data_IF_930586600347
#
_entry.id   IF_930586600347
#
_cell.length_a   1.000
_cell.length_b   1.000
_cell.length_c   1.000
_cell.angle_alpha   90.00
_cell.angle_beta   90.00
_cell.angle_gamma   90.00
#
_symmetry.space_group_name_H-M   'P 1'
#
loop_
_entity.id
_entity.type
_entity.pdbx_description
1 polymer ?
#
# COMPACT_ATOMS: atom_id res chain seq x y z
N UNK A 1 4.92 39.62 12.25
CA UNK A 1 6.09 40.40 11.80
C UNK A 1 7.00 38.45 11.53
N UNK A 2 6.64 37.92 10.13
CA UNK A 2 7.60 36.86 9.47
C UNK A 2 7.19 37.33 8.10
N UNK A 3 8.27 37.88 7.14
CA UNK A 3 7.85 38.45 6.18
C UNK A 3 8.16 37.15 5.10
N UNK A 4 7.18 36.83 4.07
CA UNK A 4 7.23 35.51 2.97
C UNK A 4 8.43 36.42 2.27
N UNK A 5 9.41 36.36 2.13
CA UNK A 5 10.27 37.12 0.85
C UNK A 5 10.39 35.84 -0.52
N UNK A 6 9.73 36.48 -1.44
CA UNK A 6 9.61 36.11 -3.14
C UNK A 6 10.54 34.61 -3.28
N UNK A 7 10.22 34.32 -3.69
CA UNK A 7 10.72 33.34 -5.16
C UNK A 7 9.71 33.39 -5.89
N UNK A 8 10.67 34.55 -6.81
CA UNK A 8 10.99 34.46 -8.53
C UNK A 8 10.75 33.06 -9.21
N UNK A 9 9.85 31.95 -9.53
CA UNK A 9 9.76 30.75 -10.34
C UNK A 9 10.07 31.72 -11.75
N UNK A 10 11.58 31.47 -12.06
CA UNK A 10 11.20 31.92 -13.51
C UNK A 10 10.35 31.09 -14.52
N UNK A 11 9.05 32.01 -14.92
CA UNK A 11 8.67 31.22 -16.19
C UNK A 11 9.62 31.33 -17.51
N UNK A 12 10.46 30.78 -17.57
CA UNK A 12 11.04 30.43 -19.38
C UNK A 12 11.21 29.22 -19.58
N UNK A 13 10.21 27.83 -20.00
CA UNK A 13 10.57 27.11 -21.03
C UNK A 13 9.29 26.47 -21.63
N UNK A 14 9.25 27.32 -22.73
CA UNK A 14 7.98 26.88 -23.37
C UNK A 14 7.55 26.15 -24.02
N UNK A 15 6.74 24.88 -23.99
CA UNK A 15 6.60 23.49 -24.64
C UNK A 15 5.38 23.05 -23.83
N UNK A 16 4.44 24.57 -23.20
CA UNK A 16 3.05 23.69 -22.64
C UNK A 16 1.93 23.86 -23.61
N UNK A 17 1.86 22.49 -24.67
CA UNK A 17 0.54 22.43 -25.31
C UNK A 17 -0.53 22.82 -25.21
N UNK A 18 -1.28 23.93 -25.83
CA UNK A 18 -2.46 24.51 -25.15
C UNK A 18 -3.87 23.76 -25.43
N UNK A 19 -3.68 22.02 -26.25
CA UNK A 19 -4.49 21.58 -26.08
C UNK A 19 -4.29 20.36 -25.01
N UNK A 20 -3.68 20.59 -23.84
CA UNK A 20 -3.45 19.75 -22.27
C UNK A 20 -4.23 20.18 -21.64
N UNK A 21 -5.00 21.03 -21.30
CA UNK A 21 -6.18 21.73 -20.10
C UNK A 21 -6.98 21.34 -20.15
N UNK A 22 -8.05 20.49 -20.59
CA UNK A 22 -9.57 19.93 -20.79
C UNK A 22 -8.78 18.50 -19.66
N UNK A 23 -7.57 17.87 -19.80
CA UNK A 23 -6.82 16.51 -19.16
C UNK A 23 -6.67 17.06 -18.01
N UNK A 24 -6.48 18.26 -17.74
CA UNK A 24 -5.58 18.48 -16.60
C UNK A 24 -6.83 18.99 -15.17
N UNK A 25 -7.72 19.70 -15.51
CA UNK A 25 -9.37 19.39 -15.66
C UNK A 25 -9.76 18.66 -14.80
N UNK A 26 -9.93 17.58 -15.65
CA UNK A 26 -10.46 16.35 -15.19
C UNK A 26 -9.84 15.42 -14.23
N UNK A 27 -8.11 15.53 -14.55
CA UNK A 27 -7.68 14.73 -13.66
C UNK A 27 -7.60 15.63 -12.36
N UNK A 28 -7.65 17.32 -11.95
CA UNK A 28 -7.81 17.62 -11.19
C UNK A 28 -8.96 17.35 -10.12
N UNK A 29 -10.11 17.24 -11.02
CA UNK A 29 -11.49 16.96 -10.28
C UNK A 29 -11.41 15.33 -9.63
N UNK A 30 -10.73 14.15 -10.68
CA UNK A 30 -10.70 12.73 -10.12
C UNK A 30 -9.49 13.19 -8.80
N UNK A 31 -8.91 13.44 -8.96
CA UNK A 31 -7.80 13.60 -7.58
C UNK A 31 -8.46 14.53 -6.46
N UNK A 32 -9.72 15.35 -6.12
CA UNK A 32 -10.26 15.63 -5.55
C UNK A 32 -11.31 14.57 -4.79
N UNK A 33 -11.68 13.72 -5.89
CA UNK A 33 -12.80 12.59 -5.39
C UNK A 33 -12.09 11.49 -4.85
N UNK A 34 -10.69 11.45 -5.55
CA UNK A 34 -10.15 10.05 -4.57
C UNK A 34 -9.41 10.59 -3.30
N UNK A 35 -9.36 11.92 -2.99
CA UNK A 35 -9.54 12.46 -1.33
C UNK A 35 -10.45 12.40 -0.70
N UNK A 36 -11.42 13.05 -1.45
CA UNK A 36 -12.55 12.59 -0.34
C UNK A 36 -13.36 11.29 -0.11
N UNK A 37 -12.63 10.72 -0.92
CA UNK A 37 -13.38 9.15 -0.47
C UNK A 37 -11.89 8.01 0.43
N UNK A 38 -10.92 9.46 0.68
CA UNK A 38 -9.89 8.08 1.61
C UNK A 38 -10.16 8.61 2.62
N UNK A 39 -11.04 10.10 2.62
CA UNK A 39 -11.00 10.59 4.01
C UNK A 39 -12.56 9.76 4.55
N UNK A 40 -13.38 9.70 3.59
CA UNK A 40 -14.43 8.56 4.26
C UNK A 40 -14.19 7.35 4.60
N UNK A 41 -13.22 6.35 4.30
CA UNK A 41 -12.86 5.52 4.57
C UNK A 41 -12.08 5.52 6.68
N UNK A 42 -12.20 6.51 7.08
CA UNK A 42 -11.94 6.72 8.64
C UNK A 42 -12.97 6.16 9.41
N UNK A 43 -12.63 4.92 10.41
CA UNK A 43 -13.52 4.81 10.80
C UNK A 43 -14.60 5.73 11.63
N UNK A 44 -15.73 5.90 11.28
CA UNK A 44 -16.66 6.17 12.25
C UNK A 44 -17.28 5.57 12.66
N UNK A 45 -17.10 5.23 14.01
CA UNK A 45 -17.82 4.23 14.90
C UNK A 45 -19.46 4.56 14.38
N UNK A 46 -20.43 4.15 13.61
CA UNK A 46 -21.74 4.36 13.09
C UNK A 46 -21.99 3.08 13.66
N UNK A 47 -23.15 2.90 14.69
CA UNK A 47 -24.44 1.74 14.82
C UNK A 47 -24.89 1.21 13.76
N UNK A 48 -24.67 0.74 12.84
CA UNK A 48 -25.61 0.44 11.77
C UNK A 48 -25.94 -0.88 11.80
N UNK A 49 -27.34 -1.13 12.13
CA UNK A 49 -27.95 -2.39 12.23
C UNK A 49 -27.55 -3.39 11.20
N UNK A 50 -27.41 -5.02 11.36
CA UNK A 50 -26.87 -5.95 10.62
C UNK A 50 -27.69 -6.28 9.33
N UNK A 51 -27.06 -6.02 8.13
CA UNK A 51 -26.69 -6.27 6.99
C UNK A 51 -25.46 -6.91 6.59
N UNK A 52 -26.06 -8.17 5.97
CA UNK A 52 -25.26 -9.10 5.84
C UNK A 52 -24.26 -8.36 4.67
N UNK A 53 -22.72 -8.33 4.85
CA UNK A 53 -21.83 -7.93 4.32
C UNK A 53 -21.68 -8.18 2.91
N UNK A 54 -21.67 -7.30 1.87
CA UNK A 54 -22.03 -7.42 0.54
C UNK A 54 -20.75 -7.79 0.00
N UNK A 55 -19.85 -8.74 0.54
CA UNK A 55 -18.13 -8.63 0.01
C UNK A 55 -17.94 -8.96 -1.71
N UNK A 56 -19.13 -9.90 -2.08
CA UNK A 56 -19.13 -9.95 -3.76
C UNK A 56 -19.06 -8.54 -4.38
N UNK A 57 -19.46 -7.80 -3.84
CA UNK A 57 -19.08 -6.36 -4.83
C UNK A 57 -17.84 -5.92 -4.63
N UNK A 58 -16.82 -5.86 -3.48
CA UNK A 58 -15.49 -5.89 -3.88
C UNK A 58 -15.14 -6.67 -4.87
N UNK A 59 -15.02 -8.17 -5.37
CA UNK A 59 -14.73 -8.67 -6.47
C UNK A 59 -15.01 -8.26 -7.76
N UNK A 60 -16.14 -7.61 -8.25
CA UNK A 60 -16.76 -7.22 -8.95
C UNK A 60 -16.21 -6.03 -9.66
N UNK A 61 -16.02 -4.99 -8.22
CA UNK A 61 -15.38 -3.47 -8.49
C UNK A 61 -13.83 -3.75 -8.70
N UNK A 62 -13.15 -4.98 -7.94
CA UNK A 62 -11.88 -5.24 -8.10
C UNK A 62 -11.49 -5.43 -9.63
N UNK A 63 -12.84 -6.50 -10.12
CA UNK A 63 -11.97 -6.72 -11.67
C UNK A 63 -12.32 -5.23 -12.50
N UNK A 64 -12.99 -4.48 -12.35
CA UNK A 64 -13.77 -3.64 -13.39
C UNK A 64 -12.49 -2.71 -12.91
N UNK A 65 -12.09 -2.52 -12.07
CA UNK A 65 -10.80 -1.35 -11.40
C UNK A 65 -9.39 -2.05 -12.56
N UNK A 66 -9.35 -3.38 -12.26
CA UNK A 66 -7.85 -3.70 -13.13
C UNK A 66 -8.38 -3.73 -14.44
N UNK A 67 -9.26 -3.64 -15.61
CA UNK A 67 -9.47 -3.49 -16.51
C UNK A 67 -9.06 -1.75 -16.87
N UNK A 68 -9.85 -1.04 -16.00
CA UNK A 68 -9.60 0.50 -16.01
C UNK A 68 -8.94 0.87 -15.88
N UNK A 69 -8.31 0.10 -14.85
CA UNK A 69 -6.38 1.11 -14.63
C UNK A 69 -5.41 0.40 -15.50
N UNK A 70 -5.57 -0.52 -16.43
CA UNK A 70 -4.90 -0.69 -17.50
C UNK A 70 -5.37 -0.15 -18.32
N UNK A 71 -6.38 0.36 -19.14
CA UNK A 71 -6.99 1.24 -19.98
C UNK A 71 -6.21 2.53 -19.61
N UNK A 72 -6.13 2.93 -18.56
CA UNK A 72 -6.30 4.45 -18.34
C UNK A 72 -5.04 4.76 -18.59
N UNK A 73 -3.56 3.90 -17.96
CA UNK A 73 -2.64 3.28 -18.24
C UNK A 73 -1.97 3.89 -19.44
N UNK A 74 -2.33 2.92 -20.57
CA UNK A 74 -2.28 3.19 -22.20
C UNK A 74 -3.04 4.84 -22.56
N UNK A 75 -4.01 4.85 -22.15
CA UNK A 75 -4.50 6.37 -22.68
C UNK A 75 -3.80 7.34 -22.10
N UNK A 76 -3.44 7.44 -20.91
CA UNK A 76 -2.56 8.59 -20.42
C UNK A 76 -0.77 8.86 -21.20
N UNK A 77 -0.60 7.34 -21.80
CA UNK A 77 0.83 7.20 -22.62
C UNK A 77 0.95 8.33 -23.62
N UNK A 78 2.10 9.28 -23.75
CA UNK A 78 2.63 10.05 -24.86
C UNK A 78 2.44 8.72 -26.08
N UNK A 79 1.38 9.97 -27.49
CA UNK A 79 0.84 11.34 -27.25
C UNK A 79 -0.20 10.70 -26.71
N UNK A 80 -0.89 11.67 -25.82
CA UNK A 80 -1.72 11.83 -25.18
C UNK A 80 -3.49 12.10 -25.72
N UNK A 81 -4.04 11.15 -25.97
CA UNK A 81 -5.76 11.35 -26.70
C UNK A 81 -6.43 12.01 -25.99
N UNK A 82 -6.88 12.77 -25.88
CA UNK A 82 -7.98 13.62 -24.78
C UNK A 82 -9.12 13.33 -24.22
N UNK A 83 -9.78 12.94 -25.64
CA UNK A 83 -10.68 12.43 -25.47
C UNK A 83 -10.81 10.62 -24.52
N UNK A 84 -9.99 10.00 -25.10
CA UNK A 84 -9.76 8.46 -24.11
C UNK A 84 -9.40 8.91 -23.12
N UNK A 85 -8.25 9.71 -22.80
CA UNK A 85 -7.61 9.97 -21.59
C UNK A 85 -8.99 10.33 -20.36
N UNK A 86 -9.80 11.39 -20.92
CA UNK A 86 -11.14 11.91 -19.87
C UNK A 86 -12.13 10.47 -19.97
N UNK A 87 -12.60 9.88 -20.84
CA UNK A 87 -13.33 8.89 -21.13
C UNK A 87 -12.57 7.73 -19.96
N UNK A 88 -11.51 7.46 -19.56
CA UNK A 88 -10.89 6.12 -19.12
C UNK A 88 -10.69 6.54 -17.48
N UNK A 89 -10.55 8.35 -17.34
CA UNK A 89 -11.05 9.14 -16.09
C UNK A 89 -12.00 8.84 -15.00
N UNK A 90 -13.14 9.26 -16.17
CA UNK A 90 -14.64 8.77 -16.02
C UNK A 90 -15.32 7.55 -15.46
N UNK A 91 -14.45 6.61 -16.37
CA UNK A 91 -14.80 5.25 -15.82
C UNK A 91 -14.23 4.65 -14.97
N UNK A 92 -13.05 5.22 -14.51
CA UNK A 92 -12.51 5.16 -13.17
C UNK A 92 -13.15 5.54 -12.05
N UNK A 93 -13.29 6.83 -12.06
CA UNK A 93 -14.20 7.47 -10.87
C UNK A 93 -15.60 7.09 -10.55
N UNK A 94 -16.09 6.41 -11.56
CA UNK A 94 -17.46 6.15 -11.41
C UNK A 94 -17.16 4.54 -10.80
N UNK A 95 -16.63 4.09 -10.80
CA UNK A 95 -16.54 2.41 -9.88
C UNK A 95 -15.73 3.42 -8.16
N UNK A 96 -15.50 3.83 -7.84
CA UNK A 96 -15.32 4.66 -6.44
C UNK A 96 -16.33 4.60 -5.36
N UNK A 97 -17.20 5.37 -5.84
CA UNK A 97 -18.46 5.46 -4.78
C UNK A 97 -18.77 4.47 -4.48
N UNK A 98 -18.93 3.04 -5.86
CA UNK A 98 -19.34 1.90 -4.77
C UNK A 98 -18.37 0.83 -4.05
N UNK A 99 -17.11 1.31 -4.06
CA UNK A 99 -15.99 0.99 -3.52
C UNK A 99 -16.14 1.55 -1.97
N UNK A 100 -16.34 2.42 -1.95
CA UNK A 100 -16.04 2.78 -0.78
C UNK A 100 -17.90 3.02 -0.43
N UNK A 101 -18.99 2.51 -0.85
CA UNK A 101 -20.08 2.21 -0.42
C UNK A 101 -20.18 0.74 0.39
N UNK A 102 -19.86 -0.03 -0.34
CA UNK A 102 -19.71 -1.54 -0.04
C UNK A 102 -18.54 -1.54 1.66
N UNK A 103 -17.56 -0.61 1.28
CA UNK A 103 -16.64 -0.11 2.77
C UNK A 103 -17.90 -0.16 3.91
N UNK A 104 -18.17 0.71 3.75
CA UNK A 104 -19.52 1.68 4.71
C UNK A 104 -20.30 0.40 5.28
N UNK A 105 -21.04 -0.86 4.31
CA UNK A 105 -21.56 -1.64 4.93
C UNK A 105 -20.93 -2.38 5.95
N UNK A 106 -19.43 -2.70 6.07
CA UNK A 106 -18.60 -3.95 7.22
C UNK A 106 -18.86 -3.24 8.48
N UNK A 107 -18.72 -3.65 9.15
CA UNK A 107 -18.00 -3.67 10.73
C UNK A 107 -17.40 -4.45 10.94
N UNK A 108 -16.05 -3.45 12.24
CA UNK A 108 -15.08 -4.02 12.49
C UNK A 108 -15.68 -5.05 13.51
N UNK A 109 -16.87 -4.73 14.30
CA UNK A 109 -17.58 -5.77 15.13
C UNK A 109 -18.10 -6.94 14.67
N UNK A 110 -18.32 -7.00 13.31
CA UNK A 110 -18.83 -8.10 12.41
C UNK A 110 -18.24 -9.34 11.77
N UNK A 111 -17.22 -8.31 11.18
CA UNK A 111 -15.80 -9.40 10.35
C UNK A 111 -14.68 -8.99 10.99
N UNK A 112 -14.60 -8.69 12.27
CA UNK A 112 -13.71 -8.61 12.84
C UNK A 112 -12.15 -7.48 12.65
N UNK A 113 -11.85 -6.95 13.61
CA UNK A 113 -10.62 -5.85 13.51
C UNK A 113 -9.96 -5.95 12.59
N UNK A 114 -9.15 -6.83 12.38
CA UNK A 114 -8.11 -7.68 11.66
C UNK A 114 -8.23 -7.32 9.98
N UNK A 115 -9.46 -7.87 9.70
CA UNK A 115 -9.73 -8.52 8.81
C UNK A 115 -10.34 -6.89 7.73
N UNK A 116 -11.23 -5.84 8.43
CA UNK A 116 -11.55 -4.47 8.49
C UNK A 116 -10.61 -3.50 8.00
N UNK A 117 -9.42 -3.72 8.83
CA UNK A 117 -8.56 -2.95 8.87
C UNK A 117 -7.07 -3.23 7.66
N UNK A 118 -7.49 -4.70 6.89
CA UNK A 118 -6.73 -5.34 5.97
C UNK A 118 -7.63 -4.74 4.51
N UNK A 119 -8.89 -5.10 4.53
CA UNK A 119 -9.90 -4.32 3.74
C UNK A 119 -9.29 -2.42 3.63
N UNK A 120 -9.72 -2.18 4.48
CA UNK A 120 -9.19 -0.92 4.44
C UNK A 120 -8.14 -0.41 3.66
N UNK A 121 -7.05 -0.92 4.37
CA UNK A 121 -5.25 -1.24 3.49
C UNK A 121 -5.59 -1.02 2.44
N UNK A 122 -6.18 -2.16 1.33
CA UNK A 122 -6.38 -2.38 0.23
C UNK A 122 -6.88 -1.68 -0.01
N UNK A 123 -7.95 -0.90 0.00
CA UNK A 123 -8.45 -0.22 -0.64
C UNK A 123 -7.85 1.59 -0.74
N UNK A 124 -7.33 1.79 0.46
CA UNK A 124 -6.11 2.92 0.49
C UNK A 124 -5.11 2.50 -0.75
N UNK A 125 -4.48 1.27 -0.50
CA UNK A 125 -3.68 1.09 -1.71
C UNK A 125 -4.16 1.34 -2.82
N UNK A 126 -5.49 0.99 -3.77
CA UNK A 126 -5.64 1.14 -5.10
C UNK A 126 -5.87 2.76 -5.09
N UNK A 127 -6.49 3.91 -3.97
CA UNK A 127 -6.47 5.21 -4.37
C UNK A 127 -4.97 6.13 -4.51
N UNK A 128 -3.91 5.33 -3.48
CA UNK A 128 -3.16 5.27 -3.76
C UNK A 128 -2.43 5.48 -4.99
N UNK A 129 -2.50 4.07 -5.66
CA UNK A 129 -1.98 3.34 -7.09
C UNK A 129 -2.67 4.68 -8.01
N UNK A 130 -3.91 4.59 -8.02
CA UNK A 130 -4.48 5.44 -9.34
C UNK A 130 -4.36 6.79 -9.01
N UNK A 131 -4.15 7.80 -7.88
CA UNK A 131 -3.20 8.79 -8.07
C UNK A 131 -2.04 8.88 -8.41
N UNK A 132 -0.96 7.69 -7.70
CA UNK A 132 0.38 8.26 -8.46
C UNK A 132 0.02 7.35 -10.22
N UNK A 133 -0.55 7.06 -10.53
CA UNK A 133 -1.06 6.82 -11.99
C UNK A 133 -1.19 7.87 -12.83
N UNK A 134 -2.17 8.77 -12.58
CA UNK A 134 -2.65 9.61 -13.13
C UNK A 134 -1.74 10.99 -12.91
N UNK A 135 -1.13 11.25 -12.18
CA UNK A 135 -0.08 12.44 -11.34
C UNK A 135 1.14 11.49 -12.33
N UNK A 136 2.01 10.59 -12.39
CA UNK A 136 3.15 10.30 -13.57
C UNK A 136 2.79 10.31 -15.14
N UNK A 137 1.29 10.30 -15.29
CA UNK A 137 0.78 10.20 -16.52
C UNK A 137 0.82 11.86 -17.48
N UNK A 138 0.50 12.54 -16.99
CA UNK A 138 0.40 13.99 -17.05
C UNK A 138 2.01 14.77 -16.73
N UNK A 139 2.83 14.11 -15.90
CA UNK A 139 4.19 14.73 -15.98
C UNK A 139 4.21 16.19 -15.13
N UNK A 140 3.44 16.58 -14.11
CA UNK A 140 3.20 17.85 -13.36
C UNK A 140 3.36 17.67 -12.02
N UNK A 141 2.93 16.29 -11.37
CA UNK A 141 2.43 16.87 -10.10
C UNK A 141 3.13 15.20 -9.06
N UNK A 142 3.73 15.72 -8.41
CA UNK A 142 3.53 14.66 -7.33
C UNK A 142 2.36 14.47 -6.56
N UNK A 143 2.32 12.91 -6.10
CA UNK A 143 1.11 12.46 -5.62
C UNK A 143 1.07 13.36 -4.08
N UNK A 144 0.07 13.91 -3.90
CA UNK A 144 -0.60 14.74 -2.49
C UNK A 144 -0.71 13.22 -1.20
N UNK A 145 -1.07 12.55 -1.47
CA UNK A 145 -0.79 11.38 -0.52
C UNK A 145 0.61 11.44 -0.76
N UNK A 146 1.11 11.51 0.45
CA UNK A 146 3.09 11.13 -0.08
C UNK A 146 2.69 9.71 0.45
N UNK A 147 2.34 9.28 -0.20
CA UNK A 147 2.21 7.60 -0.29
C UNK A 147 2.70 6.80 0.63
N UNK A 148 1.64 7.03 1.49
CA UNK A 148 2.02 7.00 3.23
C UNK A 148 2.29 5.06 3.36
N UNK A 149 1.09 4.53 2.71
CA UNK A 149 1.42 3.10 2.43
C UNK A 149 2.28 2.36 1.52
N UNK A 150 3.07 3.46 0.21
CA UNK A 150 3.65 3.07 -1.01
C UNK A 150 5.45 3.33 -0.60
N UNK A 151 5.47 3.93 0.09
CA UNK A 151 7.13 4.93 0.62
C UNK A 151 8.23 3.26 0.70
N UNK A 152 7.78 2.23 1.61
CA UNK A 152 8.62 1.06 2.18
C UNK A 152 9.27 0.66 0.72
N UNK A 153 9.12 0.66 -0.15
CA UNK A 153 9.02 -0.02 -1.45
C UNK A 153 9.64 0.54 -2.85
N UNK A 154 9.28 1.56 -3.05
CA UNK A 154 9.20 2.21 -4.81
C UNK A 154 10.16 3.55 -4.29
N UNK A 155 11.48 3.63 -4.38
CA UNK A 155 12.00 4.64 -5.16
C UNK A 155 11.93 5.25 -6.42
N UNK A 156 11.11 5.88 -7.05
CA UNK A 156 11.25 6.82 -8.22
C UNK A 156 10.56 6.02 -9.20
N UNK A 157 9.55 5.51 -9.42
CA UNK A 157 8.71 4.41 -9.98
C UNK A 157 7.93 4.09 -11.32
N UNK A 158 7.77 3.87 -12.99
CA UNK A 158 7.18 4.58 -13.49
C UNK A 158 5.60 4.32 -13.37
N UNK A 159 4.81 4.47 -13.99
CA UNK A 159 3.93 4.41 -14.24
C UNK A 159 3.04 3.11 -15.07
N UNK A 160 3.54 2.43 -14.91
CA UNK A 160 3.55 0.50 -14.99
C UNK A 160 3.58 0.30 -13.81
N UNK A 161 4.18 0.77 -12.53
CA UNK A 161 4.36 0.52 -11.35
C UNK A 161 2.98 0.70 -10.65
N UNK A 162 2.75 1.81 -11.04
CA UNK A 162 1.59 2.07 -10.16
C UNK A 162 0.35 1.40 -10.75
N UNK A 163 0.38 0.95 -11.98
CA UNK A 163 -0.85 0.01 -12.49
C UNK A 163 -0.79 -1.44 -11.64
N UNK A 164 0.42 -1.64 -11.44
CA UNK A 164 0.61 -3.07 -10.86
C UNK A 164 0.27 -2.89 -9.36
N UNK A 165 0.30 -2.00 -8.61
CA UNK A 165 -0.37 -1.55 -7.20
C UNK A 165 -1.51 -1.82 -7.14
N UNK A 166 -2.31 -0.99 -7.85
CA UNK A 166 -3.70 -1.36 -8.36
C UNK A 166 -4.15 -2.75 -8.21
N UNK A 167 -3.33 -3.65 -8.83
CA UNK A 167 -3.64 -4.86 -9.71
C UNK A 167 -3.14 -5.87 -8.08
N UNK A 168 -2.21 -5.74 -7.93
CA UNK A 168 -1.97 -6.40 -6.62
C UNK A 168 -2.81 -5.91 -5.44
N UNK A 169 -2.95 -4.85 -5.15
CA UNK A 169 -4.37 -4.44 -4.21
C UNK A 169 -5.78 -5.08 -4.46
N UNK A 170 -5.91 -5.38 -5.70
CA UNK A 170 -7.46 -6.13 -6.39
C UNK A 170 -7.24 -7.23 -5.76
N UNK A 171 -6.28 -8.14 -6.75
CA UNK A 171 -5.72 -9.27 -6.43
C UNK A 171 -5.95 -9.87 -5.19
N UNK A 172 -4.72 -8.95 -4.00
CA UNK A 172 -4.90 -9.43 -2.67
C UNK A 172 -6.95 -9.35 -1.98
N UNK A 173 -7.64 -8.36 -2.53
CA UNK A 173 -8.65 -8.32 -1.75
C UNK A 173 -9.57 -9.44 -2.68
N UNK A 174 -9.53 -9.84 -3.63
CA UNK A 174 -10.63 -10.65 -4.48
C UNK A 174 -9.95 -12.32 -3.16
N UNK A 175 -8.82 -12.82 -3.47
CA UNK A 175 -7.80 -13.71 -2.34
C UNK A 175 -8.66 -13.82 -1.00
N UNK A 176 -8.16 -12.80 -0.81
CA UNK A 176 -8.73 -12.56 1.07
C UNK A 176 -10.40 -12.81 0.93
N UNK A 177 -11.27 -12.20 0.51
CA UNK A 177 -12.82 -12.70 0.28
C UNK A 177 -12.90 -13.97 0.19
N UNK A 178 -12.53 -14.38 -1.16
CA UNK A 178 -12.12 -15.83 -1.75
C UNK A 178 -11.84 -16.63 -0.47
N UNK A 179 -10.86 -16.34 0.27
CA UNK A 179 -10.56 -17.82 2.27
C UNK A 179 -11.28 -16.99 3.25
N UNK A 180 -11.50 -16.09 3.23
CA UNK A 180 -12.45 -15.27 4.23
C UNK A 180 -12.02 -15.41 5.52
N UNK A 181 -12.03 -14.26 6.49
CA UNK A 181 -11.49 -14.25 7.61
C UNK A 181 -10.71 -15.38 8.44
N UNK A 182 -11.09 -16.10 8.42
CA UNK A 182 -10.28 -17.58 9.00
C UNK A 182 -8.90 -17.82 8.28
N UNK A 183 -8.94 -18.21 7.16
CA UNK A 183 -8.38 -18.60 5.73
C UNK A 183 -7.20 -17.46 5.68
N UNK A 184 -7.70 -16.39 5.50
CA UNK A 184 -6.61 -14.99 5.24
C UNK A 184 -5.64 -15.09 6.73
N UNK A 185 -6.05 -15.25 7.66
CA UNK A 185 -5.77 -15.02 9.16
C UNK A 185 -4.40 -15.80 9.33
N UNK A 186 -4.89 -17.61 8.58
CA UNK A 186 -3.45 -18.45 8.53
C UNK A 186 -2.68 -18.04 7.75
N UNK A 187 -3.09 -17.88 6.15
CA UNK A 187 -2.14 -17.42 5.56
C UNK A 187 -0.90 -16.09 5.81
N UNK A 188 -1.70 -15.41 6.66
CA UNK A 188 -0.93 -13.93 7.07
C UNK A 188 0.13 -14.96 8.30
N UNK A 189 -0.32 -15.40 9.34
CA UNK A 189 0.14 -16.16 10.36
C UNK A 189 1.50 -16.74 9.54
N UNK A 190 1.11 -18.08 8.74
CA UNK A 190 1.87 -18.12 7.81
C UNK A 190 3.08 -17.95 7.38
N UNK A 191 3.11 -16.60 6.64
CA UNK A 191 3.84 -15.26 5.98
C UNK A 191 5.06 -14.81 7.09
N UNK A 192 4.18 -14.65 8.20
CA UNK A 192 5.08 -14.17 9.39
C UNK A 192 6.27 -15.15 9.78
N UNK A 193 5.89 -16.72 9.83
CA UNK A 193 6.35 -17.92 10.33
C UNK A 193 7.72 -17.97 9.01
N UNK A 194 7.39 -17.34 7.97
CA UNK A 194 8.58 -17.52 7.12
C UNK A 194 9.33 -16.71 7.07
N UNK A 195 8.90 -15.47 7.37
CA UNK A 195 9.39 -14.07 7.69
C UNK A 195 10.93 -14.17 8.63
N UNK A 196 10.24 -14.99 9.46
CA UNK A 196 11.28 -15.21 10.50
C UNK A 196 12.29 -16.40 10.73
N UNK A 197 11.87 -17.47 9.83
CA UNK A 197 12.48 -18.51 9.48
C UNK A 197 13.77 -17.89 8.37
N UNK A 198 13.67 -17.21 7.77
CA UNK A 198 14.29 -16.45 6.54
C UNK A 198 15.01 -15.83 7.34
N UNK A 199 14.64 -14.70 8.36
CA UNK A 199 15.67 -13.90 9.35
C UNK A 199 16.10 -14.50 10.11
N UNK A 200 16.32 -15.97 10.75
CA UNK A 200 17.14 -16.96 11.72
C UNK A 200 18.16 -17.56 10.51
N UNK A 201 17.45 -17.67 9.74
CA UNK A 201 18.35 -18.09 8.32
C UNK A 201 19.93 -16.92 8.33
N UNK A 202 19.34 -15.89 7.62
CA UNK A 202 19.99 -14.76 7.34
C UNK A 202 21.44 -14.46 8.55
N UNK A 203 20.73 -14.43 10.20
CA UNK A 203 21.39 -14.72 11.33
C UNK A 203 22.47 -15.58 11.51
N UNK A 204 21.87 -16.71 11.24
CA UNK A 204 22.65 -18.14 11.40
C UNK A 204 24.23 -18.25 10.46
N UNK A 205 23.82 -17.58 9.11
CA UNK A 205 24.63 -17.21 8.09
C UNK A 205 25.54 -15.99 8.32
N UNK A 206 25.20 -15.11 9.02
CA UNK A 206 26.30 -14.31 9.17
C UNK A 206 27.10 -14.44 10.31
N UNK A 207 26.58 -15.66 11.53
CA UNK A 207 27.16 -16.36 12.57
C UNK A 207 28.39 -16.98 12.02
N UNK A 208 27.79 -17.68 11.27
CA UNK A 208 28.90 -18.65 10.21
C UNK A 208 30.31 -18.27 9.67
N UNK A 209 29.42 -17.17 8.60
CA UNK A 209 30.31 -16.33 7.84
C UNK A 209 31.62 -15.57 8.90
N UNK A 210 30.91 -14.74 9.91
CA UNK A 210 32.11 -14.41 10.98
C UNK A 210 32.92 -15.24 11.57
N UNK A 211 32.52 -16.80 11.38
CA UNK A 211 33.87 -17.55 12.20
C UNK A 211 34.92 -18.26 11.21
N UNK A 212 34.61 -17.91 10.20
CA UNK A 212 35.19 -18.09 8.59
C UNK A 212 36.76 -17.10 8.55
N UNK A 213 35.89 -15.45 8.92
CA UNK A 213 37.38 -14.52 8.80
C UNK A 213 37.63 -13.97 10.57
N UNK A 214 37.62 -14.54 11.30
CA UNK A 214 37.90 -14.37 12.62
C UNK A 214 39.37 -15.33 13.14
N UNK A 215 39.83 -16.32 12.13
CA UNK A 215 41.00 -17.29 12.44
C UNK A 215 42.34 -16.47 12.34
N UNK A 216 42.21 -15.33 11.47
CA UNK A 216 44.06 -14.73 11.03
C UNK A 216 44.06 -13.42 11.85
N UNK A 217 42.92 -12.49 12.64
CA UNK A 217 43.24 -11.56 13.45
C UNK A 217 42.51 -11.12 14.62
N UNK A 218 43.32 -12.03 15.70
CA UNK A 218 42.75 -11.31 16.85
C UNK A 218 41.81 -10.61 17.63
N UNK A 219 40.91 -11.08 17.47
CA UNK A 219 39.61 -10.75 17.73
C UNK A 219 39.39 -11.87 18.71
N UNK A 220 39.31 -12.23 20.14
CA UNK A 220 38.84 -12.75 20.62
C UNK A 220 37.87 -12.50 21.09
N UNK A 221 36.58 -13.07 21.12
CA UNK A 221 35.66 -13.77 21.59
C UNK A 221 36.08 -14.40 23.26
N UNK A 222 36.56 -12.81 24.26
CA UNK A 222 36.61 -13.46 25.54
C UNK A 222 35.38 -14.14 25.62
N UNK A 223 35.23 -15.25 26.08
CA UNK A 223 34.71 -16.19 26.45
C UNK A 223 33.65 -15.36 27.51
N UNK A 224 32.73 -15.39 27.34
CA UNK A 224 32.29 -14.28 28.56
C UNK A 224 31.51 -15.78 29.60
N UNK A 225 32.92 -15.55 30.84
CA UNK A 225 32.18 -16.76 31.61
C UNK A 225 31.13 -15.63 32.17
N UNK A 226 29.73 -16.25 31.70
CA UNK A 226 28.02 -15.82 32.69
C UNK A 226 28.97 -16.11 34.53
N UNK A 227 28.64 -15.58 35.00
CA UNK A 227 28.93 -16.06 36.52
C UNK A 227 27.71 -17.06 36.70
N UNK A 228 28.22 -18.07 37.56
CA UNK A 228 27.38 -18.59 38.75
C UNK A 228 26.22 -18.04 38.45
N UNK A 229 25.56 -16.95 38.78
CA UNK A 229 24.03 -16.86 39.00
C UNK A 229 23.59 -16.16 37.76
N UNK A 230 24.35 -15.36 36.55
CA UNK A 230 23.59 -15.75 35.43
C UNK A 230 23.47 -16.68 34.78
N UNK A 231 24.15 -17.70 34.77
CA UNK A 231 23.87 -19.11 34.35
C UNK A 231 22.78 -19.88 34.79
N UNK A 232 22.45 -19.52 36.10
CA UNK A 232 21.23 -20.36 36.90
C UNK A 232 20.46 -19.68 36.77
N UNK A 233 20.37 -18.19 36.42
CA UNK A 233 18.96 -17.62 35.86
C UNK A 233 18.64 -17.62 34.79
N UNK A 234 19.75 -17.62 33.61
CA UNK A 234 19.29 -18.44 32.13
C UNK A 234 18.80 -19.82 32.54
N UNK A 235 19.74 -20.67 33.11
CA UNK A 235 18.41 -22.10 33.36
C UNK A 235 17.20 -21.67 33.76
N UNK A 236 16.71 -21.64 34.53
CA UNK A 236 15.49 -21.11 35.14
C UNK A 236 14.36 -20.57 34.46
N UNK A 237 14.82 -19.41 33.50
CA UNK A 237 14.20 -18.63 32.28
C UNK A 237 13.73 -19.73 31.46
N UNK A 238 14.22 -20.57 31.20
CA UNK A 238 14.51 -21.42 30.12
C UNK A 238 13.31 -23.11 30.62
N UNK A 239 13.35 -23.10 31.75
CA UNK A 239 12.00 -24.00 32.78
C UNK A 239 10.80 -23.23 32.76
N UNK A 240 10.72 -21.94 32.84
CA UNK A 240 9.62 -21.41 32.79
C UNK A 240 8.93 -21.16 31.57
N UNK A 241 9.56 -21.14 30.10
CA UNK A 241 9.48 -21.46 28.85
C UNK A 241 8.91 -22.69 28.57
N UNK A 242 9.15 -23.78 29.09
CA UNK A 242 8.96 -25.15 28.80
C UNK A 242 7.53 -25.45 29.34
N UNK A 243 6.89 -24.73 30.13
CA UNK A 243 5.70 -25.09 31.41
C UNK A 243 4.88 -24.47 30.57
#
# INVERSE_FOLDING_TARGET
MFECNGIECNTDDDSINPKSEPVKDSVNSFLGLVELHRGSLEPKISEQESTEPILSVFIDICRLLRSHSSQLSVALRPPITQSVATKCLFEVSSTLPGLVAAFRTLSPMTVGRFYYEEIRYLICCVFDGMETLVCDGIGGRPPRSGAKYLVDRLERRDRVSSTGVIWDACDRLEEMIEMGVVGYALLKLQHYIDILDDGIGELERWIEGSLEDWDDEGFGFEKFELSDKEETYARECVKELKT
#
